data_IF_515169419199
#
_entry.id   IF_515169419199
#
_cell.length_a   1.000
_cell.length_b   1.000
_cell.length_c   1.000
_cell.angle_alpha   90.00
_cell.angle_beta   90.00
_cell.angle_gamma   90.00
#
_symmetry.space_group_name_H-M   'P 1'
#
loop_
_entity.id
_entity.type
_entity.pdbx_description
1 polymer ?
#
# COMPACT_ATOMS: atom_id res chain seq x y z
N UNK A 1 -11.23 -61.17 8.28
CA UNK A 1 -12.56 -59.51 8.18
C UNK A 1 -12.13 -59.07 9.30
N UNK A 2 -12.63 -59.23 10.49
CA UNK A 2 -12.48 -58.00 11.40
C UNK A 2 -11.61 -57.50 11.69
N UNK A 3 -9.97 -58.43 12.08
CA UNK A 3 -9.05 -57.63 12.04
C UNK A 3 -8.79 -56.32 11.07
N UNK A 4 -9.42 -56.17 9.72
CA UNK A 4 -9.18 -55.30 8.88
C UNK A 4 -10.19 -54.49 8.77
N UNK A 5 -11.41 -54.25 9.20
CA UNK A 5 -12.18 -53.50 9.09
C UNK A 5 -11.44 -52.25 10.85
N UNK A 6 -10.61 -53.17 11.49
CA UNK A 6 -10.30 -52.12 12.82
C UNK A 6 -9.52 -51.07 12.16
N UNK A 7 -8.31 -51.60 11.41
CA UNK A 7 -6.90 -50.93 10.49
C UNK A 7 -7.66 -49.93 9.64
N UNK A 8 -8.61 -49.96 9.15
CA UNK A 8 -9.62 -48.87 7.88
C UNK A 8 -9.86 -48.10 9.10
N UNK A 9 -10.49 -48.16 9.97
CA UNK A 9 -11.34 -47.31 11.11
C UNK A 9 -10.31 -46.41 11.41
N UNK A 10 -9.29 -47.06 12.68
CA UNK A 10 -7.69 -46.32 12.70
C UNK A 10 -6.70 -45.65 11.36
N UNK A 11 -6.54 -45.86 10.37
CA UNK A 11 -6.20 -44.95 9.90
C UNK A 11 -6.98 -44.06 9.34
N UNK A 12 -8.35 -44.38 8.74
CA UNK A 12 -9.59 -43.35 8.60
C UNK A 12 -9.44 -42.21 10.04
N UNK A 13 -9.52 -42.56 11.50
CA UNK A 13 -9.35 -41.74 12.39
C UNK A 13 -8.06 -41.30 12.64
N UNK A 14 -7.00 -41.95 11.87
CA UNK A 14 -5.73 -40.92 11.96
C UNK A 14 -5.65 -40.17 11.11
N UNK A 15 -6.52 -39.86 9.87
CA UNK A 15 -6.55 -39.26 8.82
C UNK A 15 -7.59 -37.84 9.14
N UNK A 16 -8.58 -38.40 9.81
CA UNK A 16 -9.59 -37.17 10.41
C UNK A 16 -8.84 -36.24 11.25
N UNK A 17 -8.51 -37.10 12.05
CA UNK A 17 -6.88 -36.54 13.63
C UNK A 17 -5.85 -35.73 12.86
N UNK A 18 -5.53 -35.98 12.16
CA UNK A 18 -4.60 -34.88 10.78
C UNK A 18 -4.76 -34.02 10.31
N UNK A 19 -6.12 -34.16 10.14
CA UNK A 19 -7.05 -32.90 9.20
C UNK A 19 -7.27 -32.19 10.22
N UNK A 20 -8.12 -32.16 11.24
CA UNK A 20 -8.42 -31.72 12.13
C UNK A 20 -7.06 -30.70 12.83
N UNK A 21 -6.21 -30.87 12.97
CA UNK A 21 -4.97 -30.47 13.51
C UNK A 21 -3.98 -29.63 12.39
N UNK A 22 -4.63 -29.31 11.34
CA UNK A 22 -3.88 -28.36 10.42
C UNK A 22 -3.54 -26.70 11.51
N UNK A 23 -3.06 -26.75 12.31
CA UNK A 23 -2.15 -25.75 13.06
C UNK A 23 -1.88 -24.95 11.31
N UNK A 24 -2.42 -23.91 11.07
CA UNK A 24 -1.55 -22.90 9.99
C UNK A 24 -0.06 -22.69 10.41
N UNK A 25 1.02 -23.80 9.75
CA UNK A 25 2.06 -23.90 10.80
C UNK A 25 2.73 -22.14 10.08
N UNK A 26 2.26 -21.67 10.92
CA UNK A 26 2.88 -19.91 11.20
C UNK A 26 4.54 -20.63 11.11
N UNK A 27 4.78 -20.05 9.90
CA UNK A 27 6.16 -19.44 9.59
C UNK A 27 5.57 -18.22 10.06
N UNK A 28 6.66 -17.66 10.50
CA UNK A 28 6.22 -15.92 10.60
C UNK A 28 6.39 -15.31 8.68
N UNK A 29 5.34 -15.23 8.83
CA UNK A 29 5.17 -14.47 7.44
C UNK A 29 6.44 -13.32 7.06
N UNK A 30 7.03 -13.15 5.53
CA UNK A 30 7.94 -11.88 5.28
C UNK A 30 7.56 -10.77 6.18
N UNK A 31 8.29 -10.56 6.71
CA UNK A 31 8.29 -8.96 7.78
C UNK A 31 7.68 -7.64 7.28
N UNK A 32 6.98 -7.89 5.69
CA UNK A 32 6.29 -6.90 5.10
C UNK A 32 5.60 -8.19 4.15
N UNK A 33 4.21 -7.58 4.17
CA UNK A 33 2.65 -8.17 3.51
C UNK A 33 3.65 -8.34 1.85
N UNK A 34 2.77 -9.00 0.80
CA UNK A 34 3.28 -9.38 -0.39
C UNK A 34 2.83 -7.84 -1.07
N UNK A 35 3.45 -7.89 -2.34
CA UNK A 35 2.34 -7.50 -3.04
C UNK A 35 1.62 -7.69 -4.49
N UNK A 36 0.31 -7.72 -4.50
CA UNK A 36 -0.66 -8.69 -5.22
C UNK A 36 -1.21 -7.89 -5.88
N UNK A 37 -1.27 -8.18 -7.20
CA UNK A 37 -2.06 -7.61 -8.19
C UNK A 37 -2.91 -8.56 -8.91
N UNK A 38 -4.65 -8.80 -9.04
CA UNK A 38 -5.29 -9.32 -9.69
C UNK A 38 -5.07 -9.30 -11.45
N UNK A 39 -4.84 -10.55 -12.01
CA UNK A 39 -4.62 -10.73 -13.57
C UNK A 39 -5.93 -11.11 -14.04
N UNK A 40 -6.24 -11.97 -13.85
CA UNK A 40 -7.87 -12.27 -14.37
C UNK A 40 -8.03 -13.81 -14.42
N UNK A 41 -9.03 -13.77 -15.30
CA UNK A 41 -9.55 -15.80 -14.92
C UNK A 41 -9.21 -16.44 -16.58
N UNK A 42 -9.33 -15.29 -17.25
CA UNK A 42 -8.55 -15.97 -19.11
C UNK A 42 -7.03 -15.39 -19.48
N UNK A 43 -6.95 -15.88 -20.36
CA UNK A 43 -5.15 -15.03 -21.18
C UNK A 43 -4.22 -15.99 -20.58
N UNK A 44 -3.00 -15.12 -21.58
CA UNK A 44 -1.75 -15.12 -21.06
C UNK A 44 -1.47 -14.16 -20.57
N UNK A 45 -0.72 -14.00 -19.28
CA UNK A 45 -0.05 -12.89 -18.69
C UNK A 45 1.31 -13.25 -18.27
N UNK A 46 2.30 -11.93 -18.80
CA UNK A 46 3.48 -11.59 -18.83
C UNK A 46 4.02 -10.98 -17.59
N UNK A 47 4.99 -11.89 -16.08
CA UNK A 47 5.20 -10.68 -15.61
C UNK A 47 6.74 -10.67 -14.99
N UNK A 48 7.63 -9.73 -14.84
CA UNK A 48 8.72 -9.78 -13.99
C UNK A 48 9.83 -11.35 -13.97
N UNK A 49 11.01 -10.85 -13.91
CA UNK A 49 11.66 -12.74 -13.48
C UNK A 49 11.74 -12.48 -12.12
N UNK A 50 11.66 -11.46 -11.51
CA UNK A 50 11.57 -11.47 -10.05
C UNK A 50 10.55 -11.17 -8.99
N UNK A 51 9.59 -11.77 -9.58
CA UNK A 51 7.84 -11.76 -9.27
C UNK A 51 7.12 -13.50 -9.70
N UNK A 52 6.28 -13.52 -9.00
CA UNK A 52 6.05 -14.95 -9.10
C UNK A 52 4.35 -14.86 -9.65
N UNK A 53 3.75 -15.69 -10.07
CA UNK A 53 2.26 -15.98 -10.14
C UNK A 53 1.45 -16.82 -9.03
N UNK A 54 0.84 -16.62 -8.51
CA UNK A 54 -0.33 -17.30 -7.92
C UNK A 54 -1.11 -17.72 -8.21
N UNK A 55 -1.83 -18.95 -8.53
CA UNK A 55 -3.01 -19.28 -9.28
C UNK A 55 -3.77 -20.24 -7.80
N UNK A 56 -5.14 -19.52 -7.98
CA UNK A 56 -6.12 -20.26 -7.15
C UNK A 56 -6.75 -21.79 -8.49
N UNK A 57 -6.67 -22.85 -7.92
CA UNK A 57 -7.09 -24.00 -8.42
C UNK A 57 -8.03 -24.37 -7.62
N UNK A 58 -9.17 -25.21 -8.56
CA UNK A 58 -10.48 -25.92 -7.60
C UNK A 58 -10.16 -27.06 -7.75
N UNK A 59 -9.55 -28.10 -7.56
CA UNK A 59 -9.63 -29.81 -7.77
C UNK A 59 -8.09 -29.71 -7.79
N UNK A 60 -7.81 -30.47 -6.25
CA UNK A 60 -8.41 -29.50 -4.99
C UNK A 60 -8.65 -27.77 -4.80
N UNK A 61 -8.97 -27.71 -4.04
CA UNK A 61 -8.65 -26.60 -4.00
C UNK A 61 -7.69 -26.12 -2.92
N UNK A 62 -6.78 -24.95 -3.97
CA UNK A 62 -5.14 -24.67 -3.13
C UNK A 62 -5.16 -23.79 -4.03
N UNK A 63 -4.21 -22.88 -3.32
CA UNK A 63 -3.42 -21.49 -4.17
C UNK A 63 -1.74 -22.44 -4.56
N UNK A 64 -1.05 -22.26 -5.70
CA UNK A 64 -0.17 -22.87 -6.29
C UNK A 64 0.73 -21.33 -6.56
N UNK A 65 2.49 -21.66 -6.47
CA UNK A 65 3.10 -20.79 -6.92
C UNK A 65 3.28 -21.24 -8.54
N UNK A 66 3.61 -19.96 -9.52
CA UNK A 66 3.88 -20.93 -11.09
C UNK A 66 4.96 -19.92 -11.28
N UNK A 67 5.88 -19.71 -11.83
CA UNK A 67 6.89 -18.97 -11.96
C UNK A 67 7.00 -18.53 -13.47
N UNK A 68 8.06 -17.04 -13.25
CA UNK A 68 7.64 -15.96 -15.22
C UNK A 68 8.66 -16.98 -16.08
N UNK A 69 8.19 -16.68 -16.83
CA UNK A 69 8.03 -15.43 -17.69
C UNK A 69 6.18 -15.08 -17.85
N UNK A 70 5.92 -16.08 -18.21
CA UNK A 70 4.33 -16.33 -18.41
C UNK A 70 3.39 -17.74 -18.20
N UNK A 71 2.33 -16.89 -17.64
CA UNK A 71 1.28 -18.28 -17.67
C UNK A 71 -0.07 -17.82 -18.06
N UNK A 72 -0.66 -19.30 -18.71
CA UNK A 72 -2.17 -18.99 -19.34
C UNK A 72 -3.13 -19.59 -18.43
N UNK A 73 -3.90 -19.19 -18.51
CA UNK A 73 -4.74 -19.28 -17.47
C UNK A 73 -5.67 -20.74 -18.01
N UNK A 74 -5.58 -21.74 -17.22
CA UNK A 74 -6.26 -22.91 -16.95
C UNK A 74 -8.07 -22.68 -16.77
N UNK A 75 -8.80 -23.65 -17.26
CA UNK A 75 -10.05 -23.72 -16.75
C UNK A 75 -10.52 -23.13 -15.45
N UNK A 76 -11.57 -22.88 -15.01
CA UNK A 76 -11.56 -22.69 -13.47
C UNK A 76 -10.47 -22.07 -13.06
N UNK A 77 -9.18 -21.67 -13.26
CA UNK A 77 -8.37 -20.82 -12.50
C UNK A 77 -8.41 -19.51 -12.28
N UNK A 78 -8.32 -18.94 -11.45
CA UNK A 78 -7.75 -17.48 -11.12
C UNK A 78 -6.31 -17.16 -10.93
N UNK A 79 -6.04 -15.90 -11.54
CA UNK A 79 -4.23 -15.55 -11.22
C UNK A 79 -4.11 -14.00 -11.13
N UNK A 80 -2.83 -14.42 -9.87
CA UNK A 80 -2.23 -12.98 -9.41
C UNK A 80 -1.01 -13.17 -10.06
N UNK A 81 -0.40 -11.74 -9.76
CA UNK A 81 0.80 -11.49 -9.97
C UNK A 81 1.59 -10.98 -8.74
N UNK A 82 2.31 -11.59 -7.79
CA UNK A 82 2.77 -11.26 -6.64
C UNK A 82 4.78 -11.46 -6.72
N UNK A 83 5.14 -10.28 -5.76
CA UNK A 83 6.03 -9.63 -5.63
C UNK A 83 6.34 -10.13 -3.70
N UNK A 84 7.52 -10.60 -3.27
CA UNK A 84 8.08 -11.10 -2.35
C UNK A 84 7.25 -12.49 -1.07
N UNK A 85 7.04 -13.07 -2.45
CA UNK A 85 6.15 -14.55 -1.79
C UNK A 85 7.30 -15.54 -2.11
N UNK A 86 7.49 -16.26 -1.14
CA UNK A 86 8.06 -17.52 -1.07
C UNK A 86 7.14 -18.63 -1.17
N UNK A 87 6.18 -18.65 -0.77
CA UNK A 87 5.44 -19.69 -1.02
C UNK A 87 3.62 -19.21 -0.71
N UNK A 88 2.95 -19.88 -1.38
CA UNK A 88 1.60 -19.74 -1.91
C UNK A 88 0.30 -19.51 -0.64
N UNK A 89 0.15 -18.93 -0.22
CA UNK A 89 -1.22 -18.56 0.51
C UNK A 89 -1.69 -19.83 0.97
N UNK A 90 -2.17 -20.22 2.47
CA UNK A 90 -2.77 -21.00 3.24
C UNK A 90 -4.47 -21.10 1.98
N UNK A 91 -4.67 -22.28 1.92
CA UNK A 91 -6.10 -22.06 1.09
C UNK A 91 -7.08 -22.32 2.40
N UNK A 92 -7.97 -21.76 2.52
CA UNK A 92 -9.26 -21.06 3.77
C UNK A 92 -10.45 -21.55 3.01
N UNK A 93 -11.04 -21.72 3.62
CA UNK A 93 -12.89 -21.88 3.18
C UNK A 93 -13.83 -22.95 4.58
N UNK A 94 -14.86 -21.82 4.25
CA UNK A 94 -16.04 -22.46 5.46
C UNK A 94 -15.65 -22.90 6.87
N UNK A 95 -14.54 -22.69 7.05
CA UNK A 95 -14.29 -22.59 8.45
C UNK A 95 -13.18 -21.63 9.45
N UNK A 96 -13.27 -21.77 10.62
CA UNK A 96 -12.64 -20.72 11.36
C UNK A 96 -11.42 -21.39 11.92
N UNK A 97 -10.31 -21.01 10.69
CA UNK A 97 -8.73 -21.10 11.56
C UNK A 97 -8.54 -20.24 12.17
N UNK A 98 -8.04 -21.17 13.63
CA UNK A 98 -7.20 -20.98 14.06
C UNK A 98 -5.63 -20.48 13.82
N UNK A 99 -5.12 -19.33 14.17
CA UNK A 99 -4.31 -18.26 13.66
C UNK A 99 -2.99 -18.36 15.29
N UNK A 100 -3.18 -17.69 16.04
CA UNK A 100 -2.58 -18.09 17.41
C UNK A 100 -3.24 -17.27 18.63
N UNK A 101 -2.65 -17.05 19.70
CA UNK A 101 -3.06 -16.12 20.64
C UNK A 101 -2.06 -14.94 20.67
N UNK A 102 -3.16 -14.02 20.67
CA UNK A 102 -2.36 -12.89 20.54
C UNK A 102 -2.45 -11.95 21.66
N UNK A 103 -1.57 -11.40 22.30
CA UNK A 103 -2.14 -9.97 23.34
C UNK A 103 -2.88 -8.77 23.07
N UNK A 104 -3.33 -7.99 24.08
CA UNK A 104 -4.02 -6.80 23.49
C UNK A 104 -3.09 -5.72 22.96
N UNK A 105 -3.52 -5.10 22.10
CA UNK A 105 -2.58 -4.15 21.48
C UNK A 105 -1.62 -4.75 20.33
N UNK A 106 -2.03 -5.86 20.12
CA UNK A 106 -1.58 -6.80 19.38
C UNK A 106 -1.51 -6.05 17.23
N UNK A 107 -0.82 -5.82 17.03
CA UNK A 107 -0.91 -4.88 15.42
C UNK A 107 -1.03 -6.41 14.43
N UNK A 108 -2.15 -6.47 13.84
CA UNK A 108 -2.64 -7.64 12.72
C UNK A 108 -2.63 -6.80 11.80
N UNK A 109 -1.77 -7.27 10.24
CA UNK A 109 -1.69 -6.67 8.96
C UNK A 109 -1.88 -7.71 8.03
N UNK A 110 -3.05 -7.93 7.20
CA UNK A 110 -3.41 -9.23 6.56
C UNK A 110 -4.00 -8.89 5.01
N UNK A 111 -3.19 -9.43 3.96
CA UNK A 111 -3.59 -9.32 2.73
C UNK A 111 -4.25 -11.02 2.12
N UNK A 112 -5.39 -10.45 1.50
CA UNK A 112 -6.42 -11.79 1.46
C UNK A 112 -6.64 -11.93 -0.32
N UNK A 113 -6.82 -12.60 -0.84
CA UNK A 113 -7.41 -13.22 -2.40
C UNK A 113 -7.97 -13.64 -2.49
N UNK A 114 -9.45 -13.32 -3.64
CA UNK A 114 -9.87 -13.79 -4.19
C UNK A 114 -11.85 -14.11 -2.66
N UNK A 115 -11.55 -13.21 -2.42
CA UNK A 115 -13.08 -12.42 -1.77
C UNK A 115 -14.07 -12.43 -3.07
N UNK A 116 -14.74 -13.32 -3.90
CA UNK A 116 -15.62 -12.36 -4.44
C UNK A 116 -16.77 -11.91 -4.51
N UNK A 117 -16.98 -11.33 -5.39
CA UNK A 117 -18.07 -10.02 -5.00
C UNK A 117 -19.29 -10.62 -4.77
N UNK A 118 -19.83 -11.58 -3.99
CA UNK A 118 -21.27 -12.56 -3.73
C UNK A 118 -21.44 -12.62 -2.42
N UNK A 119 -21.62 -11.41 -1.44
CA UNK A 119 -22.05 -11.20 -0.25
C UNK A 119 -21.18 -12.79 1.10
N UNK A 120 -20.35 -13.24 0.07
CA UNK A 120 -19.54 -14.19 1.04
C UNK A 120 -18.72 -13.93 2.31
N UNK A 121 -18.82 -12.74 2.85
CA UNK A 121 -18.00 -11.97 3.83
C UNK A 121 -17.31 -12.89 5.03
N UNK A 122 -15.50 -12.58 4.82
CA UNK A 122 -14.82 -13.05 5.79
C UNK A 122 -15.03 -12.55 6.76
N UNK A 123 -14.18 -12.77 8.02
CA UNK A 123 -14.22 -11.93 9.26
C UNK A 123 -13.19 -12.76 10.02
N UNK A 124 -12.44 -11.41 10.98
CA UNK A 124 -11.20 -11.97 12.01
C UNK A 124 -12.50 -12.25 13.11
N UNK A 125 -11.77 -12.92 14.12
CA UNK A 125 -12.14 -12.99 15.47
C UNK A 125 -11.31 -13.12 16.45
N UNK A 126 -11.82 -12.81 17.70
CA UNK A 126 -11.06 -12.65 18.74
C UNK A 126 -11.92 -13.28 19.82
N UNK A 127 -11.24 -14.68 20.27
CA UNK A 127 -12.23 -15.27 21.59
C UNK A 127 -13.07 -15.71 20.94
N UNK A 128 -13.37 -16.23 19.67
CA UNK A 128 -14.50 -16.53 19.01
C UNK A 128 -15.65 -15.51 18.48
N UNK A 129 -15.43 -13.98 18.82
CA UNK A 129 -16.27 -13.31 18.68
C UNK A 129 -15.80 -12.48 17.77
N UNK A 130 -16.83 -12.45 16.06
CA UNK A 130 -16.43 -11.68 15.24
C UNK A 130 -15.95 -9.55 15.89
N UNK A 131 -14.71 -9.65 15.45
CA UNK A 131 -14.53 -8.23 15.29
C UNK A 131 -13.91 -7.40 14.33
N UNK A 132 -13.69 -7.76 13.28
CA UNK A 132 -13.32 -6.94 12.12
C UNK A 132 -14.14 -7.56 11.28
N UNK A 133 -14.89 -7.20 10.33
CA UNK A 133 -15.19 -7.30 8.55
C UNK A 133 -14.10 -7.06 7.36
N UNK A 134 -14.12 -8.59 6.88
CA UNK A 134 -13.37 -7.97 5.58
C UNK A 134 -14.32 -7.44 4.57
N UNK A 135 -13.58 -6.12 3.67
CA UNK A 135 -14.07 -5.98 2.38
C UNK A 135 -14.27 -6.97 2.10
N UNK A 136 -15.19 -7.23 0.43
CA UNK A 136 -14.61 -8.28 -0.55
C UNK A 136 -14.04 -7.60 -1.67
N UNK A 137 -13.26 -8.62 -2.82
CA UNK A 137 -12.51 -8.47 -3.52
C UNK A 137 -11.52 -9.43 -4.18
N UNK A 138 -10.91 -9.14 -5.03
CA UNK A 138 -10.13 -9.49 -5.45
C UNK A 138 -8.28 -9.63 -5.31
N UNK A 139 -8.27 -8.28 -4.69
CA UNK A 139 -7.19 -8.25 -3.75
C UNK A 139 -7.96 -7.20 -2.64
N UNK A 140 -7.60 -8.23 -1.74
CA UNK A 140 -8.42 -7.04 -0.05
C UNK A 140 -7.28 -7.05 0.96
N UNK A 141 -7.34 -6.32 1.81
CA UNK A 141 -6.36 -6.06 2.78
C UNK A 141 -6.25 -5.02 4.03
N UNK A 142 -6.17 -4.97 4.94
CA UNK A 142 -6.08 -4.30 6.29
C UNK A 142 -5.16 -4.47 7.46
N UNK A 143 -5.69 -3.68 8.29
CA UNK A 143 -4.45 -3.61 9.71
C UNK A 143 -5.93 -3.14 10.70
N UNK A 144 -5.75 -3.76 11.91
CA UNK A 144 -6.32 -3.17 12.84
C UNK A 144 -5.05 -3.83 13.93
N UNK A 145 -5.49 -3.39 15.11
CA UNK A 145 -5.46 -3.35 16.54
C UNK A 145 -5.92 -4.16 17.66
N UNK A 146 -5.71 -5.72 17.89
CA UNK A 146 -6.20 -6.44 19.03
C UNK A 146 -6.70 -5.44 20.27
N UNK A 147 -8.14 -5.65 20.54
CA UNK A 147 -8.56 -4.97 21.11
C UNK A 147 -8.63 -5.54 22.85
N UNK A 148 -8.28 -6.85 22.81
CA UNK A 148 -8.55 -7.79 24.13
C UNK A 148 -7.69 -8.93 23.47
N UNK A 149 -6.60 -9.08 24.69
CA UNK A 149 -5.53 -10.63 24.67
C UNK A 149 -6.49 -11.85 24.53
N UNK A 150 -6.42 -12.71 23.46
CA UNK A 150 -7.07 -13.75 23.16
C UNK A 150 -6.71 -14.78 22.00
N UNK A 151 -7.27 -15.79 21.54
CA UNK A 151 -7.17 -16.34 20.42
C UNK A 151 -7.82 -15.91 18.81
N UNK A 152 -6.92 -15.52 18.38
CA UNK A 152 -6.73 -14.83 17.20
C UNK A 152 -7.84 -15.84 15.64
N UNK A 153 -8.21 -15.88 15.12
CA UNK A 153 -9.01 -16.96 14.28
C UNK A 153 -9.34 -16.32 12.79
N UNK A 154 -9.36 -16.74 11.61
CA UNK A 154 -9.95 -16.35 11.04
C UNK A 154 -10.93 -16.95 9.94
N UNK A 155 -12.13 -16.78 10.01
CA UNK A 155 -13.32 -17.03 9.23
C UNK A 155 -13.14 -17.32 7.70
N UNK A 156 -13.33 -17.71 6.78
CA UNK A 156 -13.72 -17.77 5.61
C UNK A 156 -14.92 -18.09 5.19
N UNK A 157 -15.26 -17.48 4.78
CA UNK A 157 -16.83 -18.14 4.21
C UNK A 157 -16.66 -17.94 2.36
N UNK A 158 -15.99 -18.01 1.99
CA UNK A 158 -15.30 -17.80 0.65
C UNK A 158 -14.11 -18.89 0.72
N UNK A 159 -13.47 -19.17 -0.29
CA UNK A 159 -12.43 -20.24 -1.13
C UNK A 159 -10.85 -19.08 -1.43
N UNK A 160 -10.79 -18.83 -0.20
CA UNK A 160 -10.12 -17.85 -0.37
C UNK A 160 -8.19 -17.96 0.00
N UNK A 161 -7.45 -17.06 -0.36
CA UNK A 161 -6.27 -17.26 0.30
C UNK A 161 -5.75 -15.84 0.61
N UNK A 162 -4.66 -16.24 1.89
CA UNK A 162 -4.34 -14.84 2.75
C UNK A 162 -3.03 -15.20 3.34
N UNK A 163 -2.27 -13.90 3.16
CA UNK A 163 -1.48 -13.86 4.07
C UNK A 163 -1.73 -12.82 5.58
N UNK A 164 -1.36 -13.24 6.78
CA UNK A 164 -1.47 -12.70 8.21
C UNK A 164 -0.67 -12.66 8.67
N UNK A 165 0.18 -11.50 8.95
CA UNK A 165 1.15 -11.03 9.94
C UNK A 165 0.10 -10.16 11.28
N UNK A 166 1.05 -10.85 12.39
CA UNK A 166 0.11 -10.62 13.88
C UNK A 166 1.29 -10.21 14.42
N UNK A 167 1.19 -9.55 15.52
CA UNK A 167 2.58 -8.80 16.52
C UNK A 167 3.87 -8.58 16.11
N UNK A 168 3.61 -8.12 14.52
CA UNK A 168 5.09 -7.32 14.17
C UNK A 168 5.28 -6.41 15.26
N UNK A 169 6.12 -7.19 16.48
CA UNK A 169 6.56 -5.98 17.21
C UNK A 169 7.90 -5.46 16.49
N UNK A 170 8.22 -4.13 16.00
CA UNK A 170 9.16 -3.66 15.69
C UNK A 170 10.09 -3.93 17.10
N UNK A 171 10.75 -5.14 17.37
CA UNK A 171 12.37 -4.65 18.30
C UNK A 171 12.35 -2.94 18.60
N UNK A 172 11.92 -2.45 18.91
CA UNK A 172 12.50 -1.55 18.99
C UNK A 172 13.60 -1.52 20.32
N UNK A 173 14.63 -1.62 19.95
CA UNK A 173 16.05 -1.66 20.50
C UNK A 173 15.39 -1.14 21.91
N UNK A 174 15.08 -1.72 23.23
CA UNK A 174 15.10 -1.09 24.59
C UNK A 174 15.79 -0.40 24.98
N UNK A 175 16.74 0.42 24.71
CA UNK A 175 17.65 1.24 24.86
C UNK A 175 18.26 0.50 26.53
N UNK A 176 19.18 -0.16 26.30
CA UNK A 176 19.64 -1.09 27.29
C UNK A 176 20.61 0.28 27.79
N UNK A 177 19.93 0.30 29.50
CA UNK A 177 20.09 1.54 30.48
C UNK A 177 21.59 1.28 30.37
N UNK A 178 22.38 1.55 29.79
CA UNK A 178 23.97 1.47 30.47
C UNK A 178 24.01 2.49 30.95
N UNK A 179 23.92 2.09 32.31
CA UNK A 179 24.35 2.92 33.55
C UNK A 179 25.88 3.92 33.39
N UNK A 180 25.83 4.93 32.57
CA UNK A 180 27.03 5.71 32.41
C UNK A 180 27.14 6.30 33.83
N UNK A 181 28.19 5.53 34.28
CA UNK A 181 28.61 6.27 35.84
C UNK A 181 28.89 8.01 35.52
N UNK A 182 28.18 8.50 35.75
CA UNK A 182 27.80 10.27 35.67
C UNK A 182 29.10 10.58 36.80
N UNK A 183 30.27 11.03 36.27
CA UNK A 183 31.29 11.46 37.02
C UNK A 183 31.04 12.69 37.83
N UNK A 184 30.83 12.79 38.76
CA UNK A 184 30.34 13.71 40.28
C UNK A 184 31.34 14.70 39.50
N UNK A 185 30.59 15.94 39.42
CA UNK A 185 30.98 16.93 38.84
C UNK A 185 32.13 17.59 40.70
N UNK A 186 33.48 18.03 39.74
CA UNK A 186 34.18 18.72 41.15
C UNK A 186 33.86 19.74 41.29
N UNK A 187 33.46 20.14 42.28
CA UNK A 187 33.28 21.66 42.23
C UNK A 187 34.46 22.72 42.04
N UNK A 188 34.31 22.90 41.18
CA UNK A 188 35.67 24.27 40.56
C UNK A 188 35.17 25.24 41.10
N UNK A 189 36.07 25.68 41.64
CA UNK A 189 35.82 27.11 42.50
C UNK A 189 35.89 28.05 41.41
N UNK A 190 34.67 28.80 41.45
CA UNK A 190 34.28 30.08 40.40
C UNK A 190 35.42 31.44 40.84
N UNK A 191 36.29 31.68 39.81
CA UNK A 191 36.74 32.74 40.06
C UNK A 191 35.56 34.00 38.83
N UNK A 192 35.69 35.00 39.72
CA UNK A 192 34.85 35.96 39.17
C UNK A 192 35.22 37.12 38.77
N UNK A 193 35.23 37.24 37.15
CA UNK A 193 35.78 38.49 37.08
C UNK A 193 34.70 39.30 36.58
N UNK A 194 34.99 40.80 37.16
CA UNK A 194 33.93 41.60 36.41
C UNK A 194 33.76 42.30 35.46
N UNK A 195 32.86 43.59 35.52
CA UNK A 195 33.29 44.25 34.25
C UNK A 195 32.42 44.45 32.52
N UNK A 196 31.29 44.88 32.31
CA UNK A 196 31.50 45.48 31.01
C UNK A 196 32.48 46.36 30.39
N UNK A 197 31.46 46.90 29.03
CA UNK A 197 30.30 47.67 28.52
C UNK A 197 29.93 47.26 27.16
N UNK A 198 28.85 47.27 26.84
CA UNK A 198 28.15 47.95 25.72
C UNK A 198 29.03 48.09 24.28
N UNK A 199 28.49 47.25 23.29
CA UNK A 199 28.33 48.21 21.72
C UNK A 199 27.16 47.73 21.34
N UNK A 200 26.45 48.57 20.76
CA UNK A 200 25.42 48.34 19.78
C UNK A 200 25.53 48.65 18.43
N UNK A 201 25.47 47.99 17.35
CA UNK A 201 25.44 48.75 15.77
C UNK A 201 24.07 47.66 15.23
N UNK A 202 23.28 48.71 14.84
CA UNK A 202 22.13 48.44 14.28
C UNK A 202 22.94 48.35 12.48
N UNK A 203 23.17 47.80 11.14
CA UNK A 203 22.76 47.84 10.18
C UNK A 203 21.72 47.43 8.98
N UNK A 204 21.59 48.70 8.46
CA UNK A 204 20.06 49.00 7.60
C UNK A 204 21.34 48.79 6.41
N UNK A 205 21.00 48.40 5.05
CA UNK A 205 21.02 48.26 3.47
C UNK A 205 19.76 48.99 2.98
N UNK A 206 19.56 50.09 2.72
CA UNK A 206 18.73 50.59 1.73
C UNK A 206 19.63 50.50 0.51
N UNK A 207 18.99 50.17 -0.48
CA UNK A 207 19.49 50.49 -1.71
C UNK A 207 18.37 50.42 -2.50
N UNK A 208 18.01 51.52 -3.09
CA UNK A 208 17.61 52.51 -4.48
C UNK A 208 17.97 52.24 -5.61
N UNK A 209 18.24 51.58 -6.69
CA UNK A 209 18.74 52.60 -8.06
C UNK A 209 17.32 51.86 -9.08
N UNK A 210 16.90 52.81 -9.46
CA UNK A 210 15.96 52.35 -10.79
C UNK A 210 17.25 53.38 -11.72
N UNK A 211 17.54 52.92 -13.10
CA UNK A 211 16.32 53.50 -14.16
C UNK A 211 16.26 52.64 -15.05
N UNK A 212 15.00 52.50 -15.92
CA UNK A 212 14.82 52.41 -17.65
C UNK A 212 15.97 52.63 -18.82
N UNK A 213 15.98 51.14 -19.18
CA UNK A 213 15.83 51.73 -20.69
C UNK A 213 15.31 50.36 -21.85
N UNK A 214 13.89 51.57 -22.71
CA UNK A 214 13.64 50.41 -23.76
C UNK A 214 14.43 50.84 -24.85
N UNK A 215 15.02 49.77 -25.78
CA UNK A 215 14.49 50.21 -26.97
C UNK A 215 13.99 49.29 -28.11
N UNK A 216 12.88 49.30 -28.56
CA UNK A 216 13.14 47.88 -29.65
C UNK A 216 13.59 48.66 -31.10
N UNK A 217 13.67 47.06 -31.50
CA UNK A 217 14.23 47.35 -32.79
C UNK A 217 14.23 46.30 -33.83
N UNK A 218 12.84 45.71 -34.45
CA UNK A 218 12.95 44.60 -35.60
C UNK A 218 14.18 44.83 -35.86
N UNK A 219 14.69 43.22 -36.37
CA UNK A 219 15.63 43.01 -37.09
C UNK A 219 15.18 41.42 -37.66
N UNK A 220 14.95 41.40 -38.89
CA UNK A 220 14.59 40.61 -39.89
C UNK A 220 15.55 40.12 -40.55
N UNK A 221 16.64 39.03 -40.10
CA UNK A 221 17.24 38.09 -40.49
C UNK A 221 16.68 37.07 -41.69
N UNK A 222 16.70 36.71 -42.76
CA UNK A 222 16.80 35.86 -43.70
C UNK A 222 18.22 35.46 -43.33
N UNK A 223 18.65 34.01 -43.40
CA UNK A 223 19.91 33.71 -43.80
C UNK A 223 19.41 32.43 -43.90
N UNK A 224 19.42 31.72 -44.97
CA UNK A 224 19.13 29.87 -45.54
C UNK A 224 20.89 29.90 -45.62
N UNK A 225 21.19 28.95 -45.04
CA UNK A 225 22.58 27.91 -45.50
C UNK A 225 22.85 26.88 -44.74
N UNK A 226 22.76 25.49 -45.66
CA UNK A 226 23.27 24.61 -44.75
C UNK A 226 24.67 24.51 -44.72
N UNK A 227 25.08 23.60 -43.61
CA UNK A 227 26.17 22.62 -43.37
C UNK A 227 25.54 21.36 -42.74
N UNK A 228 26.27 20.52 -43.50
CA UNK A 228 26.45 19.38 -42.63
C UNK A 228 27.81 19.28 -41.67
N UNK A 229 27.92 18.90 -40.60
CA UNK A 229 29.17 18.37 -40.32
C UNK A 229 28.83 17.74 -39.18
N UNK A 230 29.41 16.30 -39.91
CA UNK A 230 29.75 15.01 -39.16
C UNK A 230 30.83 14.97 -38.30
N UNK A 231 30.54 14.88 -36.66
CA UNK A 231 30.86 15.10 -35.85
C UNK A 231 31.60 13.11 -35.21
N UNK A 232 32.81 13.36 -35.59
CA UNK A 232 33.40 11.68 -35.06
C UNK A 232 34.32 11.71 -34.14
N UNK A 233 33.04 11.47 -32.58
CA UNK A 233 33.20 11.33 -31.20
C UNK A 233 34.66 10.15 -31.75
N UNK A 234 35.63 10.91 -30.54
CA UNK A 234 36.64 10.19 -30.04
C UNK A 234 36.77 9.91 -28.58
N UNK A 235 36.06 9.24 -27.83
CA UNK A 235 36.18 8.58 -26.49
C UNK A 235 38.22 9.03 -26.29
N UNK A 236 38.12 10.13 -25.44
CA UNK A 236 39.50 10.18 -24.75
C UNK A 236 38.82 9.51 -23.04
N UNK A 237 39.56 8.87 -22.34
CA UNK A 237 39.38 7.97 -20.90
C UNK A 237 39.96 9.10 -20.60
N UNK A 238 39.38 9.78 -19.15
CA UNK A 238 39.16 10.61 -18.06
C UNK A 238 40.06 10.23 -17.25
N UNK A 239 41.48 10.76 -17.17
CA UNK A 239 42.60 10.50 -15.82
C UNK A 239 41.82 10.68 -14.18
N UNK A 240 41.71 9.81 -13.91
CA UNK A 240 41.41 10.41 -12.01
C UNK A 240 42.14 11.24 -11.93
N UNK A 241 42.19 12.29 -11.06
CA UNK A 241 42.68 13.13 -10.25
C UNK A 241 42.36 12.89 -8.68
N UNK A 242 43.06 12.34 -7.90
CA UNK A 242 42.85 12.06 -6.83
C UNK A 242 42.57 13.81 -5.66
N UNK A 243 41.22 14.26 -5.79
CA UNK A 243 40.64 15.20 -4.61
C UNK A 243 41.54 15.22 -3.16
N UNK A 244 41.95 16.59 -2.60
CA UNK A 244 42.27 16.56 -1.00
C UNK A 244 41.42 15.93 0.06
N UNK A 245 41.96 14.83 1.08
CA UNK A 245 41.21 14.50 2.07
C UNK A 245 40.11 16.49 2.84
N UNK A 246 39.43 15.76 3.46
CA UNK A 246 38.84 16.93 4.12
C UNK A 246 39.00 16.59 5.26
N UNK A 247 39.38 17.75 6.26
CA UNK A 247 39.20 16.87 7.75
C UNK A 247 38.16 17.49 8.38
N UNK A 248 38.07 16.49 9.01
CA UNK A 248 36.54 16.94 10.35
C UNK A 248 36.96 17.60 11.45
N UNK A 249 35.79 18.90 11.68
CA UNK A 249 36.62 18.92 12.90
C UNK A 249 34.55 18.81 13.54
N UNK A 250 35.49 17.87 14.95
CA UNK A 250 34.06 17.49 15.63
C UNK A 250 33.36 18.78 15.94
N UNK A 251 31.95 18.77 15.86
CA UNK A 251 31.37 20.10 16.39
C UNK A 251 30.42 18.78 17.62
N UNK A 252 30.65 18.64 18.16
CA UNK A 252 29.59 18.32 19.48
C UNK A 252 28.68 19.64 19.55
N UNK A 253 27.68 19.18 19.47
CA UNK A 253 26.21 20.27 19.67
C UNK A 253 25.22 19.10 20.04
N UNK A 254 25.35 19.08 21.61
CA UNK A 254 23.95 18.26 22.07
C UNK A 254 22.84 18.28 21.39
N UNK A 255 22.27 17.35 20.03
CA UNK A 255 20.61 17.31 19.96
C UNK A 255 20.17 17.08 21.14
N UNK A 256 19.38 17.97 21.49
CA UNK A 256 18.02 17.35 22.71
C UNK A 256 16.94 16.51 21.85
N UNK A 257 16.60 15.31 22.63
CA UNK A 257 16.15 14.08 22.16
C UNK A 257 15.02 14.67 22.04
N UNK A 258 14.31 14.80 21.27
CA UNK A 258 13.19 14.98 21.03
C UNK A 258 12.01 13.82 22.09
N UNK A 259 10.76 13.84 22.86
CA UNK A 259 10.64 12.85 23.25
C UNK A 259 9.99 12.15 22.65
N UNK A 260 10.57 10.60 22.49
CA UNK A 260 10.04 9.48 21.64
C UNK A 260 8.14 9.88 22.23
N UNK A 261 7.03 9.24 21.57
CA UNK A 261 6.03 10.05 21.48
C UNK A 261 5.92 8.46 22.75
N UNK A 262 5.51 8.47 24.29
CA UNK A 262 4.89 7.35 25.18
C UNK A 262 3.33 6.93 24.27
N UNK A 263 3.52 5.61 24.09
CA UNK A 263 2.49 5.18 23.41
C UNK A 263 0.86 5.33 24.68
N UNK A 264 -0.04 5.89 24.16
CA UNK A 264 -1.15 6.14 25.51
C UNK A 264 -1.85 5.05 25.46
N UNK A 265 -2.26 4.49 26.89
CA UNK A 265 -3.04 3.58 27.14
C UNK A 265 -4.88 4.07 26.39
N UNK A 266 -5.08 5.04 25.61
CA UNK A 266 -6.55 5.20 25.35
C UNK A 266 -6.94 4.14 24.42
N UNK A 267 -8.06 3.48 24.38
CA UNK A 267 -8.63 2.61 23.11
C UNK A 267 -8.44 3.25 22.13
N UNK A 268 -7.92 2.92 21.05
CA UNK A 268 -8.15 3.58 19.37
C UNK A 268 -9.56 3.61 19.27
N UNK A 269 -10.04 4.67 18.73
CA UNK A 269 -10.85 4.51 18.15
C UNK A 269 -11.13 4.35 17.13
N UNK A 270 -12.00 3.34 16.79
CA UNK A 270 -12.37 2.94 15.11
C UNK A 270 -12.29 3.78 13.98
N UNK A 271 -11.66 4.11 12.96
CA UNK A 271 -12.24 4.93 12.09
C UNK A 271 -13.44 4.61 10.90
N UNK A 272 -13.36 5.25 9.99
CA UNK A 272 -14.25 4.54 8.85
C UNK A 272 -13.82 5.53 7.62
N UNK A 273 -13.58 4.65 6.16
CA UNK A 273 -13.35 5.23 5.47
C UNK A 273 -14.49 5.03 4.08
N UNK A 274 -14.45 6.20 2.94
CA UNK A 274 -15.32 5.94 1.67
C UNK A 274 -14.35 6.21 0.56
N UNK A 275 -13.84 5.72 -0.35
CA UNK A 275 -13.78 6.26 -1.83
C UNK A 275 -14.62 6.34 -2.40
N UNK A 276 -14.94 7.53 -2.84
CA UNK A 276 -15.85 8.07 -3.81
C UNK A 276 -15.51 9.37 -4.74
N UNK A 277 -16.14 8.53 -5.77
CA UNK A 277 -16.45 9.57 -7.53
C UNK A 277 -17.08 10.30 -7.93
N UNK A 278 -18.17 10.19 -6.78
CA UNK A 278 -19.53 10.97 -6.92
C UNK A 278 -18.87 12.65 -7.15
N UNK A 279 -17.78 13.07 -6.63
CA UNK A 279 -17.86 14.40 -7.10
C UNK A 279 -16.98 15.30 -7.79
N UNK A 280 -15.98 14.27 -8.18
CA UNK A 280 -15.03 14.36 -9.69
C UNK A 280 -16.00 14.13 -10.78
N UNK A 281 -17.38 13.60 -10.62
CA UNK A 281 -17.82 12.93 -11.73
C UNK A 281 -17.84 12.08 -12.83
N UNK A 282 -16.11 11.17 -12.29
CA UNK A 282 -15.66 10.31 -12.87
C UNK A 282 -16.40 8.76 -12.32
N UNK A 283 -15.92 7.85 -12.53
CA UNK A 283 -16.21 6.53 -12.50
C UNK A 283 -14.90 5.86 -12.18
N UNK A 284 -14.68 4.90 -11.00
CA UNK A 284 -13.61 3.54 -11.18
C UNK A 284 -13.26 2.92 -12.27
N UNK A 285 -12.66 2.32 -12.59
CA UNK A 285 -12.54 1.40 -13.27
C UNK A 285 -11.71 0.17 -12.48
N UNK A 286 -11.98 -0.97 -13.50
CA UNK A 286 -11.74 -2.27 -13.11
C UNK A 286 -10.35 -2.51 -12.53
N UNK A 287 -9.82 -2.64 -11.34
CA UNK A 287 -8.80 -3.06 -10.27
C UNK A 287 -8.91 -2.62 -8.80
N UNK A 288 -7.71 -2.30 -8.22
CA UNK A 288 -7.92 -2.38 -6.64
C UNK A 288 -7.07 -0.39 -6.56
N UNK A 289 -7.78 -0.49 -5.57
CA UNK A 289 -7.86 0.73 -4.83
C UNK A 289 -7.45 0.39 -3.57
N UNK A 290 -5.89 1.53 -3.09
CA UNK A 290 -5.41 1.04 -1.77
C UNK A 290 -5.15 2.64 -1.41
N UNK A 291 -5.58 2.38 -0.35
CA UNK A 291 -4.86 3.58 1.01
C UNK A 291 -4.27 3.66 1.91
N UNK A 292 -3.29 4.22 1.61
CA UNK A 292 -1.99 4.21 2.13
C UNK A 292 -1.74 5.55 2.92
N UNK A 293 -1.43 5.38 4.19
CA UNK A 293 -0.73 6.98 4.88
C UNK A 293 0.55 7.50 4.45
N UNK A 294 0.96 8.77 4.34
CA UNK A 294 1.92 8.79 4.23
C UNK A 294 3.16 8.47 5.32
N UNK A 295 3.93 8.09 4.34
CA UNK A 295 5.10 6.98 5.38
C UNK A 295 5.03 5.60 4.48
N UNK A 296 3.86 5.31 3.45
CA UNK A 296 3.90 3.70 2.84
C UNK A 296 2.96 3.17 3.41
N UNK A 297 2.53 3.03 5.11
CA UNK A 297 1.55 2.34 6.02
C UNK A 297 0.85 2.00 5.08
N UNK A 298 0.07 1.06 4.73
CA UNK A 298 -1.10 0.02 3.58
C UNK A 298 -2.45 0.22 5.08
N UNK A 299 -2.93 0.85 4.73
CA UNK A 299 -4.49 0.93 6.16
C UNK A 299 -5.50 0.45 4.95
N UNK A 300 -6.28 -0.10 4.16
CA UNK A 300 -7.19 -0.68 3.47
C UNK A 300 -7.04 -0.61 2.01
N UNK A 301 -7.67 -1.60 1.05
CA UNK A 301 -8.14 -1.22 -0.13
C UNK A 301 -9.61 -1.50 -0.63
N UNK A 302 -9.86 -1.31 -2.36
CA UNK A 302 -11.49 -1.11 -2.18
C UNK A 302 -11.09 -2.13 -3.96
N UNK A 303 -11.64 -3.28 -4.20
CA UNK A 303 -11.80 -3.86 -5.53
C UNK A 303 -12.88 -3.18 -6.25
N UNK A 304 -12.86 -2.16 -7.55
CA UNK A 304 -13.74 -2.00 -7.89
C UNK A 304 -14.25 -2.51 -9.08
N UNK A 305 -15.16 -2.60 -9.78
CA UNK A 305 -15.66 -3.14 -11.25
C UNK A 305 -15.44 -1.52 -12.27
N UNK A 306 -15.93 -1.53 -13.58
CA UNK A 306 -15.70 -0.61 -14.37
C UNK A 306 -17.05 0.38 -13.93
N UNK A 307 -16.90 1.38 -13.95
CA UNK A 307 -18.32 2.42 -13.75
C UNK A 307 -18.85 2.41 -12.30
N UNK A 308 -18.39 1.87 -11.33
CA UNK A 308 -18.66 1.96 -9.94
C UNK A 308 -18.18 3.26 -9.20
N UNK A 309 -19.37 3.70 -8.06
CA UNK A 309 -18.79 5.19 -7.54
C UNK A 309 -18.14 5.57 -6.21
N UNK A 310 -18.72 4.24 -5.79
CA UNK A 310 -18.40 4.64 -4.20
C UNK A 310 -18.47 2.99 -3.47
N UNK A 311 -17.25 2.83 -2.83
CA UNK A 311 -16.73 1.39 -2.49
C UNK A 311 -17.73 1.11 -1.10
N UNK A 312 -18.63 1.61 -0.87
CA UNK A 312 -19.37 1.83 0.28
C UNK A 312 -18.71 2.42 1.92
N UNK A 313 -19.23 2.17 2.76
CA UNK A 313 -18.68 2.50 4.11
C UNK A 313 -17.18 1.07 4.38
N UNK A 314 -16.20 1.72 4.27
CA UNK A 314 -14.84 0.34 5.26
C UNK A 314 -14.65 0.65 6.64
N UNK A 315 -15.04 -0.18 7.47
CA UNK A 315 -14.74 0.09 9.25
C UNK A 315 -13.93 -0.10 9.49
N UNK A 316 -13.75 -0.45 10.87
CA UNK A 316 -12.64 -0.71 11.71
C UNK A 316 -11.47 -0.59 11.29
N UNK A 317 -11.11 0.76 10.79
CA UNK A 317 -10.02 0.99 10.35
C UNK A 317 -9.25 1.83 11.35
N UNK A 318 -7.31 1.27 11.92
CA UNK A 318 -7.17 1.72 12.78
C UNK A 318 -5.59 2.54 11.89
N UNK A 319 -5.69 3.84 12.60
CA UNK A 319 -4.92 4.72 11.74
C UNK A 319 -4.03 5.14 12.77
N UNK A 320 -2.35 5.58 12.19
CA UNK A 320 -1.15 5.06 13.59
C UNK A 320 -1.40 6.28 14.34
N UNK A 321 -2.00 7.49 14.11
CA UNK A 321 -1.78 8.97 14.94
C UNK A 321 -3.57 9.40 14.98
N UNK A 322 -3.60 10.32 16.00
CA UNK A 322 -4.98 10.43 16.10
C UNK A 322 -5.74 11.37 14.58
N UNK A 323 -4.62 11.83 13.86
CA UNK A 323 -4.96 12.03 12.56
C UNK A 323 -4.36 12.02 12.05
N UNK A 324 -4.26 11.31 10.46
CA UNK A 324 -3.15 11.30 8.95
C UNK A 324 -3.29 11.72 8.06
N UNK A 325 -2.34 12.11 7.27
CA UNK A 325 -2.35 12.10 5.90
C UNK A 325 -2.22 10.61 4.95
N UNK A 326 -3.14 10.63 3.87
CA UNK A 326 -3.64 9.22 3.13
C UNK A 326 -3.41 9.73 1.60
N UNK A 327 -3.25 8.68 0.67
CA UNK A 327 -2.95 8.76 -0.71
C UNK A 327 -3.85 7.78 -1.39
N UNK A 328 -4.42 7.56 -2.45
CA UNK A 328 -4.94 6.31 -3.04
C UNK A 328 -4.43 6.55 -4.21
N UNK A 329 -4.13 4.57 -4.20
CA UNK A 329 -3.32 4.46 -5.56
C UNK A 329 -4.39 3.31 -6.14
N UNK A 330 -4.43 3.40 -6.88
CA UNK A 330 -5.46 2.61 -8.38
C UNK A 330 -3.97 1.58 -8.86
N UNK A 331 -4.58 0.30 -8.80
CA UNK A 331 -4.05 -1.00 -9.51
C UNK A 331 -4.86 -1.55 -10.36
N UNK A 332 -4.63 -1.43 -12.04
CA UNK A 332 -5.45 -1.90 -12.75
C UNK A 332 -5.55 -3.46 -13.05
N UNK A 333 -6.73 -3.89 -13.09
CA UNK A 333 -6.77 -5.68 -13.23
C UNK A 333 -6.10 -5.81 -14.54
N UNK A 334 -5.63 -6.70 -14.47
CA UNK A 334 -4.08 -7.41 -15.77
C UNK A 334 -2.77 -7.14 -15.54
N UNK A 335 -2.75 -6.01 -14.41
CA UNK A 335 -1.16 -5.64 -14.15
C UNK A 335 -0.76 -4.36 -14.93
N UNK A 336 -0.11 -3.81 -13.79
CA UNK A 336 0.18 -2.31 -14.69
C UNK A 336 0.90 -1.54 -13.41
N UNK A 337 1.40 -0.61 -13.90
CA UNK A 337 2.04 0.22 -12.90
C UNK A 337 0.94 0.62 -12.04
N UNK A 338 0.97 0.96 -10.30
CA UNK A 338 0.00 1.20 -9.50
C UNK A 338 -0.19 3.57 -10.24
N UNK A 339 -1.03 3.45 -9.84
CA UNK A 339 -1.56 5.36 -10.33
C UNK A 339 -1.81 5.94 -9.10
N UNK A 340 -1.39 7.02 -8.76
CA UNK A 340 -1.37 7.84 -7.72
C UNK A 340 -2.88 8.33 -8.08
N UNK A 341 -3.98 8.53 -7.66
CA UNK A 341 -5.54 9.01 -7.55
C UNK A 341 -5.46 10.52 -7.17
N UNK A 342 -6.37 11.65 -7.79
CA UNK A 342 -6.35 12.51 -6.85
C UNK A 342 -7.31 13.04 -6.06
N UNK A 343 -7.44 13.27 -5.10
CA UNK A 343 -7.80 14.05 -4.13
C UNK A 343 -8.84 15.32 -4.22
N UNK A 344 -10.24 15.21 -3.90
CA UNK A 344 -10.85 16.39 -4.59
C UNK A 344 -10.92 16.90 -3.15
N UNK A 345 -11.08 16.39 -1.96
CA UNK A 345 -11.13 17.00 -0.96
C UNK A 345 -9.90 16.99 0.16
N UNK A 346 -8.78 17.60 -0.14
CA UNK A 346 -8.03 17.35 0.40
C UNK A 346 -7.31 18.00 1.80
N UNK A 347 -7.01 18.05 2.45
CA UNK A 347 -6.61 18.56 3.82
C UNK A 347 -5.95 19.84 3.44
N UNK A 348 -6.03 20.65 4.30
CA UNK A 348 -5.65 22.25 4.30
C UNK A 348 -3.88 22.33 3.92
N UNK A 349 -3.82 23.00 2.71
CA UNK A 349 -2.41 23.18 2.57
C UNK A 349 -1.70 22.05 1.72
N UNK A 350 -2.55 21.06 1.54
CA UNK A 350 -1.92 20.22 0.79
C UNK A 350 -3.03 19.43 -0.83
N UNK A 351 -2.40 18.21 -1.38
CA UNK A 351 -2.71 17.60 -2.05
C UNK A 351 -3.20 15.88 -1.71
N UNK A 352 -3.44 15.93 -0.26
CA UNK A 352 -3.33 14.35 0.22
C UNK A 352 -4.52 14.74 1.20
N UNK A 353 -5.24 13.57 0.82
CA UNK A 353 -7.04 12.95 1.79
C UNK A 353 -5.72 12.68 3.51
N UNK A 354 -6.68 13.67 4.23
CA UNK A 354 -7.02 13.38 5.85
C UNK A 354 -8.09 12.40 6.42
N UNK A 355 -7.01 11.66 7.06
CA UNK A 355 -8.25 10.27 8.21
C UNK A 355 -7.86 10.84 9.87
N UNK A 356 -9.31 10.47 10.30
CA UNK A 356 -9.29 11.29 12.30
C UNK A 356 -9.87 9.94 12.86
N UNK A 357 -9.42 9.37 13.72
CA UNK A 357 -9.54 8.61 14.95
C UNK A 357 -10.71 8.99 15.18
N UNK A 358 -12.06 7.46 15.26
CA UNK A 358 -13.29 7.79 15.79
C UNK A 358 -14.52 8.82 14.80
N UNK A 359 -14.10 8.99 13.53
CA UNK A 359 -14.62 9.68 12.31
C UNK A 359 -15.15 8.90 11.15
N UNK A 360 -15.79 9.08 10.32
CA UNK A 360 -15.80 8.40 9.22
C UNK A 360 -15.35 9.33 8.14
N UNK A 361 -14.77 9.36 7.55
CA UNK A 361 -14.34 10.35 5.76
C UNK A 361 -14.82 9.84 4.90
N UNK A 362 -15.28 10.68 4.15
CA UNK A 362 -15.03 10.02 2.44
C UNK A 362 -13.94 10.62 1.57
N UNK A 363 -13.04 9.90 1.38
CA UNK A 363 -12.07 9.93 0.22
C UNK A 363 -12.65 10.23 -1.02
N UNK A 364 -12.78 12.09 -1.47
CA UNK A 364 -13.38 12.07 -2.84
C UNK A 364 -12.23 12.55 -4.05
N UNK A 365 -12.03 11.33 -5.21
CA UNK A 365 -11.23 11.07 -5.64
C UNK A 365 -11.59 11.22 -7.13
N UNK A 366 -10.74 11.45 -8.22
CA UNK A 366 -10.45 11.78 -9.70
C UNK A 366 -9.51 11.12 -10.17
N UNK A 367 -9.74 10.59 -11.59
CA UNK A 367 -8.27 10.70 -12.23
C UNK A 367 -7.82 11.45 -12.03
N UNK A 368 -6.31 11.21 -12.13
CA UNK A 368 -5.44 12.24 -12.99
C UNK A 368 -5.26 12.74 -14.00
N UNK A 369 -5.88 14.32 -14.49
CA UNK A 369 -5.75 14.79 -15.42
C UNK A 369 -4.51 13.82 -16.44
N UNK A 370 -4.54 13.24 -17.24
CA UNK A 370 -3.19 13.08 -18.18
C UNK A 370 -2.99 13.97 -18.79
N UNK A 371 -1.82 14.68 -18.92
CA UNK A 371 -1.66 15.74 -19.41
C UNK A 371 -1.20 15.37 -20.70
N UNK A 372 -1.80 15.32 -21.43
CA UNK A 372 -1.80 14.94 -23.01
C UNK A 372 -0.78 16.08 -23.16
N UNK A 373 0.59 16.12 -24.08
CA UNK A 373 1.37 16.66 -23.66
C UNK A 373 0.60 17.15 -25.48
N UNK A 374 1.39 18.93 -25.15
CA UNK A 374 0.34 19.49 -25.62
C UNK A 374 0.56 19.58 -27.20
N UNK A 375 0.29 19.13 -28.26
CA UNK A 375 0.55 18.78 -29.22
C UNK A 375 0.43 19.95 -30.20
N UNK A 376 0.68 20.89 -29.78
CA UNK A 376 0.46 22.76 -30.31
C UNK A 376 0.56 22.48 -31.93
N UNK A 377 -0.41 22.14 -32.71
CA UNK A 377 -0.19 21.72 -33.97
C UNK A 377 -1.98 22.02 -34.46
N UNK A 378 -2.31 22.02 -34.32
CA UNK A 378 -3.88 22.66 -35.04
C UNK A 378 -5.04 22.87 -34.70
N UNK A 379 -6.18 23.39 -34.91
CA UNK A 379 -7.38 23.68 -34.46
C UNK A 379 -7.81 22.57 -34.23
N UNK A 380 -8.66 21.95 -33.16
CA UNK A 380 -9.29 21.23 -32.65
C UNK A 380 -10.47 20.79 -33.48
N UNK A 381 -10.62 19.80 -34.62
CA UNK A 381 -12.21 19.00 -34.46
C UNK A 381 -12.22 18.25 -33.26
N UNK A 382 -13.41 18.35 -32.04
CA UNK A 382 -13.72 17.35 -31.62
C UNK A 382 -14.68 16.39 -32.17
N UNK A 383 -13.83 15.02 -33.11
CA UNK A 383 -14.72 13.74 -32.66
C UNK A 383 -13.94 13.12 -33.26
N UNK A 384 -13.84 12.29 -32.15
CA UNK A 384 -13.38 10.68 -32.60
C UNK A 384 -11.57 10.41 -32.01
N UNK A 385 -12.02 9.99 -30.52
CA UNK A 385 -10.72 9.12 -29.86
C UNK A 385 -12.17 8.00 -29.86
N UNK A 386 -11.67 6.93 -31.11
CA UNK A 386 -13.02 5.72 -31.08
C UNK A 386 -11.84 5.01 -29.79
N UNK A 387 -12.35 4.24 -28.88
CA UNK A 387 -11.69 3.15 -28.02
C UNK A 387 -12.29 1.66 -29.05
N UNK A 388 -11.71 1.15 -28.63
CA UNK A 388 -11.87 -0.07 -29.56
C UNK A 388 -13.03 -1.08 -28.73
N UNK A 389 -14.46 -1.21 -29.33
CA UNK A 389 -15.77 -1.83 -28.64
C UNK A 389 -15.33 -3.11 -28.67
N UNK A 390 -15.76 -3.31 -27.24
CA UNK A 390 -15.39 -4.63 -27.01
C UNK A 390 -16.74 -5.27 -27.25
N UNK A 391 -16.82 -6.08 -28.06
CA UNK A 391 -17.71 -6.66 -28.87
C UNK A 391 -19.27 -7.38 -28.16
N UNK A 392 -20.00 -6.77 -27.49
CA UNK A 392 -21.16 -7.12 -26.31
C UNK A 392 -21.79 -8.13 -27.16
N UNK A 393 -21.61 -9.42 -27.90
CA UNK A 393 -23.03 -10.04 -27.91
C UNK A 393 -23.16 -11.08 -27.19
N UNK A 394 -23.52 -10.55 -26.21
CA UNK A 394 -24.42 -11.73 -25.40
C UNK A 394 -26.09 -11.82 -25.66
N UNK A 395 -26.58 -12.78 -26.25
CA UNK A 395 -27.91 -12.74 -26.12
C UNK A 395 -28.47 -12.69 -24.74
N UNK A 396 -30.02 -12.30 -24.48
CA UNK A 396 -30.42 -12.00 -23.61
C UNK A 396 -30.88 -13.42 -23.37
N UNK A 397 -30.80 -13.94 -22.03
CA UNK A 397 -31.61 -15.29 -21.29
C UNK A 397 -33.24 -14.93 -21.18
N UNK A 398 -34.21 -15.28 -21.32
CA UNK A 398 -35.41 -14.99 -20.83
C UNK A 398 -35.38 -14.98 -19.82
N UNK A 399 -36.49 -14.32 -19.32
CA UNK A 399 -36.61 -14.41 -17.87
C UNK A 399 -37.71 -15.01 -17.80
N UNK A 400 -37.56 -16.53 -17.21
CA UNK A 400 -38.72 -17.03 -16.07
C UNK A 400 -39.24 -16.83 -14.78
N UNK A 401 -40.65 -16.43 -14.96
CA UNK A 401 -42.46 -16.50 -14.50
C UNK A 401 -41.75 -16.76 -13.06
N UNK A 402 -41.58 -16.15 -11.93
CA UNK A 402 -41.84 -16.78 -10.22
C UNK A 402 -42.68 -15.19 -9.29
N UNK A 403 -44.08 -15.84 -9.54
CA UNK A 403 -44.83 -15.19 -9.18
C UNK A 403 -45.77 -16.60 -8.16
N UNK A 404 -46.16 -16.05 -6.93
CA UNK A 404 -45.57 -16.29 -5.52
C UNK A 404 -45.14 -17.13 -4.86
#
# INVERSE_FOLDING_TARGET
MKKIVVGIVAIVLIAIWTQALRRVESSRGPTQLPSIVYLGTSGTFTIPPDQEFVVKRLGPFRFDLEFPPSYTVGANERVWQAQGVSEAPPAIYHEPAVIDTVPEGCVVEFLVIDDDLDDRINYFRINGVRFYTEVEGMVTGGQFVVPEAGVLSYEANDSVGGWINYCLQEETPTPTDTATSTPRPTETNTATPTTTPEITATATPDQTNTPTATPDASVTVTATATQTATATATFTTPTHTATPTSTMEPTDTPSTVEPTPTPTSEPRALSCLRINFDVGGDEARAGTYAVHELGGRYLTSWYAEDGWKDSGWIQDIDISYPSVYVEVWFTPVGGGNPLKMVILNPAPDTNLGWLTRGACHALEVAWPEVEIPDDTGGPANTENVVWPDLDSTATPIPSGDLSP
#
